data_IF_846861609239
#
_entry.id   IF_846861609239
#
_cell.length_a   1.000
_cell.length_b   1.000
_cell.length_c   1.000
_cell.angle_alpha   90.00
_cell.angle_beta   90.00
_cell.angle_gamma   90.00
#
_symmetry.space_group_name_H-M   'P 1'
#
loop_
_entity.id
_entity.type
_entity.pdbx_description
1 polymer ?
#
# COMPACT_ATOMS: atom_id res chain seq x y z
N UNK A 1 4.24 3.38 24.85
CA UNK A 1 3.39 3.53 23.82
C UNK A 1 3.78 2.70 22.43
N UNK A 2 2.20 1.88 22.56
CA UNK A 2 2.52 0.70 21.59
C UNK A 2 2.66 0.96 20.16
N UNK A 3 4.05 0.57 19.42
CA UNK A 3 3.92 1.15 18.40
C UNK A 3 3.34 0.30 17.20
N UNK A 4 3.08 -1.12 17.67
CA UNK A 4 1.59 -1.79 17.18
C UNK A 4 0.63 -1.63 16.72
N UNK A 5 -0.07 -1.03 18.34
CA UNK A 5 -1.58 -0.75 18.15
C UNK A 5 -1.65 0.97 17.38
N UNK A 6 -0.59 1.15 17.33
CA UNK A 6 -0.50 2.21 16.78
C UNK A 6 -0.76 2.51 15.03
N UNK A 7 0.19 0.96 14.10
CA UNK A 7 0.33 0.69 12.94
C UNK A 7 -0.99 0.05 12.94
N UNK A 8 -1.44 -0.61 13.75
CA UNK A 8 -3.22 -1.31 13.54
C UNK A 8 -3.93 -0.20 13.31
N UNK A 9 -3.59 1.00 14.01
CA UNK A 9 -4.85 1.79 13.76
C UNK A 9 -4.80 2.45 12.80
N UNK A 10 -3.66 3.20 12.11
CA UNK A 10 -3.47 3.33 10.82
C UNK A 10 -4.05 2.46 9.81
N UNK A 11 -3.68 1.08 9.95
CA UNK A 11 -4.18 0.04 8.29
C UNK A 11 -5.41 0.17 8.61
N UNK A 12 -6.43 0.16 9.96
CA UNK A 12 -7.36 -0.10 10.15
C UNK A 12 -8.27 1.29 9.46
N UNK A 13 -7.61 2.35 9.86
CA UNK A 13 -8.51 3.29 8.89
C UNK A 13 -8.40 3.25 7.79
N UNK A 14 -7.07 2.94 7.36
CA UNK A 14 -6.81 2.50 5.61
C UNK A 14 -8.30 1.44 5.41
N UNK A 15 -7.98 0.41 5.74
CA UNK A 15 -9.13 -0.38 5.12
C UNK A 15 -10.50 0.06 5.47
N UNK A 16 -10.91 0.83 5.89
CA UNK A 16 -12.22 1.56 6.82
C UNK A 16 -12.37 2.47 5.70
N UNK A 17 -11.62 3.00 5.14
CA UNK A 17 -11.69 4.39 3.99
C UNK A 17 -12.61 3.73 2.47
N UNK A 18 -12.10 2.30 2.71
CA UNK A 18 -12.28 2.00 1.28
C UNK A 18 -13.38 1.03 1.45
N UNK A 19 -14.65 1.38 0.85
CA UNK A 19 -15.40 0.33 0.50
C UNK A 19 -15.48 -0.82 -0.16
N UNK A 20 -16.52 -2.05 -0.16
CA UNK A 20 -16.57 -3.41 -0.35
C UNK A 20 -15.73 -4.16 -0.93
N UNK A 21 -15.45 -4.57 -1.86
CA UNK A 21 -14.62 -6.47 -2.19
C UNK A 21 -13.27 -5.62 -2.60
N UNK A 22 -12.25 -5.51 -1.91
CA UNK A 22 -10.47 -5.38 -1.36
C UNK A 22 -9.67 -6.11 -2.05
N UNK A 23 -8.59 -5.61 -2.89
CA UNK A 23 -7.28 -6.17 -3.14
C UNK A 23 -6.40 -5.40 -2.48
N UNK A 24 -5.13 -5.89 -1.74
CA UNK A 24 -4.47 -5.15 -0.97
C UNK A 24 -3.12 -5.96 -2.14
N UNK A 25 -2.36 -4.33 -2.43
CA UNK A 25 -1.06 -4.66 -3.08
C UNK A 25 -0.31 -4.10 -2.40
N UNK A 26 0.96 -4.68 -2.12
CA UNK A 26 2.03 -4.44 -1.56
C UNK A 26 3.45 -4.29 -2.18
N UNK A 27 4.04 -3.26 -1.67
CA UNK A 27 5.80 -4.16 -2.15
C UNK A 27 6.19 -5.00 -1.76
N UNK A 28 7.61 -5.39 -1.73
CA UNK A 28 8.57 -6.58 -1.18
C UNK A 28 8.39 -6.06 0.32
N UNK A 29 8.95 -4.34 0.70
CA UNK A 29 9.18 -3.80 1.81
C UNK A 29 7.83 -4.09 3.18
N UNK A 30 6.46 -3.70 2.86
CA UNK A 30 5.49 -3.46 3.22
C UNK A 30 4.73 -4.88 3.60
N UNK A 31 4.84 -6.13 2.88
CA UNK A 31 4.56 -7.23 3.23
C UNK A 31 5.02 -7.73 4.40
N UNK A 32 6.47 -7.51 4.47
CA UNK A 32 6.61 -8.06 6.47
C UNK A 32 6.01 -7.29 7.32
N UNK A 33 5.66 -5.93 7.37
CA UNK A 33 4.98 -5.11 8.01
C UNK A 33 3.66 -5.53 7.93
N UNK A 34 2.85 -5.49 7.04
CA UNK A 34 1.45 -5.83 7.51
C UNK A 34 0.80 -7.35 8.10
N UNK A 35 2.37 -8.24 7.42
CA UNK A 35 2.17 -9.73 8.23
C UNK A 35 2.46 -9.66 9.60
N UNK A 36 3.43 -8.60 10.27
CA UNK A 36 3.68 -8.82 11.78
C UNK A 36 2.32 -8.57 12.19
N UNK A 37 1.38 -7.25 11.77
CA UNK A 37 0.38 -6.59 12.33
C UNK A 37 -0.96 -7.22 11.70
N UNK A 38 -1.14 -8.29 11.26
CA UNK A 38 -2.60 -8.82 10.98
C UNK A 38 -2.46 -10.10 10.51
N UNK A 39 -3.18 -11.39 11.05
CA UNK A 39 -3.20 -12.67 10.54
C UNK A 39 -4.31 -12.71 9.03
N UNK A 40 -3.51 -13.40 8.62
CA UNK A 40 -4.87 -13.58 7.24
C UNK A 40 -6.17 -13.41 7.66
N UNK A 41 -6.99 -14.03 9.03
CA UNK A 41 -8.01 -14.05 9.53
C UNK A 41 -8.41 -12.62 9.37
N UNK A 42 -7.86 -11.86 9.90
CA UNK A 42 -8.06 -10.60 10.54
C UNK A 42 -8.06 -9.62 8.99
N UNK A 43 -7.64 -10.09 8.15
CA UNK A 43 -7.22 -9.16 6.92
C UNK A 43 -8.75 -9.73 6.06
N UNK A 44 -8.90 -10.68 5.71
CA UNK A 44 -10.72 -11.89 5.50
C UNK A 44 -11.59 -10.74 6.06
N UNK A 45 -11.17 -10.64 7.24
CA UNK A 45 -12.88 -9.83 8.04
C UNK A 45 -12.82 -8.13 7.51
N UNK A 46 -11.75 -7.90 7.25
CA UNK A 46 -11.70 -6.85 6.59
C UNK A 46 -12.54 -6.38 5.31
N UNK A 47 -12.71 -7.58 4.88
CA UNK A 47 -13.39 -7.20 3.51
C UNK A 47 -11.80 -7.02 2.17
N UNK A 48 -10.43 -7.23 2.76
CA UNK A 48 -9.68 -7.58 1.98
C UNK A 48 -9.51 -9.59 1.55
N UNK A 49 -10.00 -9.71 -0.03
CA UNK A 49 -9.83 -11.15 -0.22
C UNK A 49 -8.66 -11.65 -0.82
N UNK A 50 -7.86 -10.54 -1.48
CA UNK A 50 -6.71 -10.78 -2.42
C UNK A 50 -5.35 -9.86 -1.87
N UNK A 51 -3.99 -10.62 -1.42
CA UNK A 51 -2.83 -10.01 -1.07
C UNK A 51 -2.21 -10.29 -2.28
N UNK A 52 -1.77 -9.20 -3.01
CA UNK A 52 -0.89 -9.61 -4.10
C UNK A 52 0.53 -8.39 -4.25
N UNK A 53 1.43 -8.63 -4.56
CA UNK A 53 2.61 -8.16 -4.76
C UNK A 53 2.74 -6.84 -5.97
N UNK A 54 3.24 -5.56 -5.75
CA UNK A 54 2.70 -4.73 -7.22
C UNK A 54 3.79 -5.24 -8.39
N UNK A 55 4.43 -6.22 -8.20
CA UNK A 55 5.73 -6.19 -8.51
C UNK A 55 5.22 -7.82 -9.84
N UNK A 56 3.87 -8.20 -9.44
CA UNK A 56 3.78 -9.22 -9.95
C UNK A 56 2.99 -9.33 -11.07
N UNK A 57 3.19 -9.24 -12.27
CA UNK A 57 2.77 -8.89 -13.71
C UNK A 57 1.72 -9.74 -13.70
N UNK A 58 1.34 -10.71 -13.70
CA UNK A 58 0.96 -11.74 -14.02
C UNK A 58 -1.07 -11.82 -13.04
N UNK A 59 -0.96 -10.74 -12.43
CA UNK A 59 -2.37 -10.18 -11.91
C UNK A 59 -3.55 -10.22 -12.98
N UNK A 60 -4.84 -10.94 -12.44
CA UNK A 60 -5.42 -10.87 -13.21
C UNK A 60 -6.20 -9.82 -13.48
N UNK A 61 -7.37 -9.40 -14.02
CA UNK A 61 -8.14 -8.17 -14.59
C UNK A 61 -9.38 -8.37 -13.90
N UNK A 62 -9.56 -7.74 -12.25
CA UNK A 62 -10.84 -7.86 -11.67
C UNK A 62 -11.66 -6.62 -11.56
N UNK A 63 -12.05 -5.92 -12.30
CA UNK A 63 -13.13 -4.94 -12.28
C UNK A 63 -13.94 -4.35 -11.32
N UNK A 64 -14.59 -5.43 -11.03
CA UNK A 64 -15.18 -5.07 -9.85
C UNK A 64 -14.82 -5.04 -8.12
N UNK A 65 -13.36 -5.55 -7.89
CA UNK A 65 -12.18 -5.21 -6.69
C UNK A 65 -11.79 -3.80 -6.70
N UNK A 66 -12.03 -3.03 -5.59
CA UNK A 66 -11.09 -1.86 -5.17
C UNK A 66 -9.76 -2.41 -4.39
N UNK A 67 -8.69 -1.63 -5.05
CA UNK A 67 -7.15 -1.90 -5.14
C UNK A 67 -6.68 -1.15 -4.24
N UNK A 68 -6.28 -1.63 -2.83
CA UNK A 68 -5.71 -0.56 -1.77
C UNK A 68 -3.98 -0.95 -2.12
N UNK A 69 -3.31 0.31 -2.68
CA UNK A 69 -1.81 0.03 -2.61
C UNK A 69 -1.41 0.25 -1.63
N UNK A 70 -0.69 -0.87 -0.46
CA UNK A 70 0.33 0.25 0.32
C UNK A 70 1.61 0.02 0.13
N UNK A 71 2.40 1.45 -0.59
CA UNK A 71 3.46 0.97 -1.20
C UNK A 71 4.50 2.21 -0.42
N UNK A 72 5.68 1.77 -0.49
CA UNK A 72 6.95 2.86 -0.52
C UNK A 72 7.33 3.41 -1.60
N UNK A 73 7.33 5.25 -1.54
CA UNK A 73 7.48 6.41 -2.41
C UNK A 73 8.88 5.68 -3.27
N UNK A 74 9.54 4.62 -3.64
CA UNK A 74 10.39 4.15 -4.70
C UNK A 74 10.48 4.24 -5.76
N UNK A 75 11.36 4.60 -6.38
CA UNK A 75 11.51 5.18 -8.02
C UNK A 75 10.92 4.20 -8.67
N UNK A 76 11.19 2.83 -8.45
CA UNK A 76 10.66 1.37 -8.77
C UNK A 76 9.06 1.41 -8.69
N UNK A 77 7.97 1.25 -7.72
CA UNK A 77 7.26 1.38 -6.66
C UNK A 77 6.50 2.54 -7.86
N UNK A 78 7.47 3.70 -7.98
CA UNK A 78 6.19 5.11 -8.69
C UNK A 78 6.11 3.85 -10.34
N UNK A 79 7.16 3.61 -11.12
CA UNK A 79 7.57 3.26 -12.59
C UNK A 79 6.11 1.81 -12.59
N UNK A 80 6.26 1.07 -11.68
CA UNK A 80 5.33 0.16 -11.72
C UNK A 80 4.10 0.63 -11.39
N UNK A 81 3.57 1.28 -10.75
CA UNK A 81 2.27 2.24 -10.44
C UNK A 81 1.63 3.04 -11.89
N UNK A 82 2.64 3.34 -12.12
CA UNK A 82 2.44 3.85 -13.78
C UNK A 82 2.06 3.10 -14.89
N UNK A 83 2.53 2.20 -14.41
CA UNK A 83 2.22 1.15 -15.69
C UNK A 83 1.32 0.33 -15.37
N UNK A 84 0.56 0.34 -14.09
CA UNK A 84 -0.47 -0.35 -13.70
C UNK A 84 -1.92 0.76 -14.00
N UNK A 85 -1.68 2.47 -13.57
CA UNK A 85 -2.56 3.32 -14.18
C UNK A 85 -2.81 3.11 -15.29
N UNK A 86 -2.13 3.34 -16.31
CA UNK A 86 -1.98 2.81 -17.75
C UNK A 86 -3.21 2.33 -18.37
N UNK A 87 -2.92 0.94 -17.61
CA UNK A 87 -3.85 -0.51 -17.79
C UNK A 87 -4.42 -0.75 -16.15
N UNK A 88 -5.59 -0.22 -16.16
CA UNK A 88 -5.98 -0.81 -15.03
C UNK A 88 -6.57 -1.88 -14.73
N UNK A 89 -6.04 -2.71 -13.87
CA UNK A 89 -6.71 -4.12 -13.65
C UNK A 89 -7.93 -4.31 -12.56
N UNK A 90 -7.90 -3.40 -11.79
CA UNK A 90 -8.68 -3.02 -10.38
C UNK A 90 -10.25 -1.75 -11.15
N UNK A 91 -10.87 -1.71 -10.71
CA UNK A 91 -11.89 -1.20 -10.65
C UNK A 91 -11.49 0.65 -10.40
N UNK A 92 -11.15 0.47 -9.06
CA UNK A 92 -10.91 2.02 -8.23
C UNK A 92 -9.67 1.55 -7.50
N UNK A 93 -8.72 2.55 -7.35
CA UNK A 93 -7.75 2.80 -6.35
C UNK A 93 -7.72 3.37 -5.19
N UNK A 94 -7.06 2.80 -4.28
CA UNK A 94 -6.69 3.95 -3.01
C UNK A 94 -5.15 3.70 -3.20
N UNK A 95 -4.48 4.96 -3.07
CA UNK A 95 -2.63 4.80 -2.64
C UNK A 95 -2.60 5.13 -1.74
N UNK A 96 -1.81 4.55 -0.60
CA UNK A 96 -1.25 4.67 0.52
C UNK A 96 0.20 4.42 0.72
N UNK A 97 0.88 5.75 0.95
CA UNK A 97 2.00 5.89 0.83
C UNK A 97 3.17 5.51 2.16
N UNK A 98 3.85 4.94 2.59
CA UNK A 98 4.50 4.50 3.87
C UNK A 98 5.44 6.06 4.15
N UNK A 99 5.71 6.81 3.26
CA UNK A 99 6.37 7.91 3.26
C UNK A 99 6.02 8.87 2.90
N UNK A 100 6.81 10.27 2.44
CA UNK A 100 6.45 11.58 2.14
C UNK A 100 6.68 11.02 0.30
N UNK A 101 5.52 11.93 -0.18
CA UNK A 101 5.20 12.21 -1.85
C UNK A 101 6.05 13.51 -2.24
N UNK A 102 7.00 13.26 -3.16
CA UNK A 102 7.35 14.76 -3.84
C UNK A 102 6.29 15.03 -4.70
N UNK A 103 5.68 16.64 -4.84
CA UNK A 103 4.98 17.32 -5.69
C UNK A 103 5.37 17.01 -7.36
N UNK A 104 6.85 16.06 -7.82
CA UNK A 104 6.73 15.84 -8.88
C UNK A 104 6.31 14.15 -9.29
N UNK A 105 6.42 13.40 -8.69
CA UNK A 105 5.77 11.98 -8.03
C UNK A 105 4.27 12.03 -8.27
N UNK A 106 3.54 13.55 -7.44
CA UNK A 106 2.39 13.33 -7.67
C UNK A 106 2.06 13.81 -9.20
N UNK A 107 2.55 15.11 -9.61
CA UNK A 107 2.07 15.31 -10.85
C UNK A 107 2.51 14.31 -11.87
N UNK A 108 3.52 13.38 -11.76
CA UNK A 108 3.68 11.95 -12.38
C UNK A 108 2.63 11.00 -12.38
N UNK A 109 2.08 10.65 -11.01
CA UNK A 109 0.73 9.92 -11.11
C UNK A 109 -0.43 10.77 -12.04
N UNK A 110 -0.88 12.09 -11.89
CA UNK A 110 -1.87 12.24 -12.10
C UNK A 110 -1.42 12.50 -13.61
N UNK A 111 -0.62 12.81 -14.61
CA UNK A 111 -0.47 12.37 -15.98
C UNK A 111 -0.95 10.86 -16.41
N UNK A 112 -0.60 10.16 -15.31
CA UNK A 112 -0.38 8.63 -15.78
C UNK A 112 -2.05 8.19 -15.42
N UNK A 113 -3.13 8.46 -14.75
CA UNK A 113 -4.08 8.05 -14.49
C UNK A 113 -5.02 8.43 -15.39
N UNK A 114 -4.56 8.12 -16.78
CA UNK A 114 -6.04 8.69 -17.76
C UNK A 114 -7.18 8.12 -17.31
N UNK A 115 -7.33 7.24 -16.91
CA UNK A 115 -8.99 6.63 -16.76
C UNK A 115 -9.93 6.92 -15.45
N UNK A 116 -9.20 8.01 -14.78
CA UNK A 116 -9.74 8.22 -13.47
C UNK A 116 -9.78 7.27 -12.41
N UNK A 117 -9.10 6.27 -12.43
CA UNK A 117 -9.29 5.27 -11.68
C UNK A 117 -8.95 5.59 -10.01
N UNK A 118 -8.13 6.84 -9.85
CA UNK A 118 -7.70 7.09 -8.41
C UNK A 118 -8.50 8.08 -7.83
N UNK A 119 -9.23 7.41 -6.62
CA UNK A 119 -9.87 8.13 -5.49
C UNK A 119 -9.46 8.77 -4.73
N UNK A 120 -8.18 7.93 -3.97
CA UNK A 120 -7.80 8.49 -2.60
C UNK A 120 -6.43 8.15 -3.12
N UNK A 121 -5.35 9.28 -2.68
CA UNK A 121 -3.89 9.34 -2.34
C UNK A 121 -3.52 9.89 -1.37
N UNK A 122 -2.88 9.49 -0.24
CA UNK A 122 -2.43 9.76 1.50
C UNK A 122 -1.16 8.96 1.88
N UNK A 123 -0.73 9.90 2.74
CA UNK A 123 0.97 9.55 3.02
C UNK A 123 0.33 9.09 4.49
N UNK A 124 1.18 7.79 4.82
CA UNK A 124 1.04 6.57 5.65
C UNK A 124 2.40 6.91 6.53
N UNK A 125 2.81 7.82 7.49
CA UNK A 125 4.33 7.48 7.91
C UNK A 125 4.61 6.37 8.26
N UNK A 126 4.43 5.32 7.66
CA UNK A 126 4.66 3.67 8.81
C UNK A 126 6.27 3.35 8.12
N UNK A 127 7.05 3.66 7.83
CA UNK A 127 8.29 3.23 7.20
C UNK A 127 9.50 2.68 8.12
N UNK A 128 8.43 1.81 8.80
CA UNK A 128 9.67 1.05 10.14
C UNK A 128 8.42 -0.23 10.41
N UNK A 129 9.34 -1.45 10.64
CA UNK A 129 8.83 -2.63 10.56
C UNK A 129 8.95 -2.75 12.21
N UNK A 130 8.10 -3.03 13.13
CA UNK A 130 7.70 -3.44 14.44
C UNK A 130 8.21 -5.01 14.99
N UNK A 131 8.73 -5.13 15.75
CA UNK A 131 9.33 -6.14 16.62
C UNK A 131 8.67 -6.21 17.97
N UNK A 132 9.02 -5.48 18.89
CA UNK A 132 8.06 -5.46 19.92
C UNK A 132 7.31 -4.42 20.12
N UNK A 133 6.83 -4.09 21.41
CA UNK A 133 5.40 -3.11 21.78
C UNK A 133 6.55 -1.73 21.41
N UNK A 134 7.55 -1.77 21.99
CA UNK A 134 9.00 -0.61 22.10
C UNK A 134 9.76 -0.30 21.32
N UNK A 135 10.09 -1.48 20.29
CA UNK A 135 11.33 -1.85 19.57
C UNK A 135 10.79 -2.05 18.26
N UNK A 136 11.13 -0.96 17.38
CA UNK A 136 11.01 -0.98 16.02
C UNK A 136 12.84 -0.92 15.04
N UNK A 137 12.75 -1.78 13.77
CA UNK A 137 13.69 -1.57 13.02
C UNK A 137 13.44 -0.43 12.20
N UNK A 138 14.23 0.33 11.72
CA UNK A 138 14.06 1.39 10.46
C UNK A 138 14.53 0.34 9.02
N UNK A 139 13.64 0.34 8.54
CA UNK A 139 13.92 -0.48 7.29
C UNK A 139 15.01 0.13 6.23
N UNK A 140 15.75 0.91 6.51
CA UNK A 140 17.55 1.41 5.89
C UNK A 140 18.36 0.43 6.75
N UNK A 141 18.68 -0.04 5.43
CA UNK A 141 19.80 -1.24 5.79
C UNK A 141 21.35 -1.00 5.65
N UNK A 142 21.44 0.73 5.37
CA UNK A 142 22.77 1.32 5.06
C UNK A 142 22.64 3.03 5.98
N UNK A 143 22.69 3.08 7.11
CA UNK A 143 23.15 4.49 7.47
C UNK A 143 24.87 4.50 7.70
N UNK A 144 25.55 3.36 7.67
CA UNK A 144 26.86 3.29 7.45
C UNK A 144 27.87 3.66 6.31
N UNK A 145 27.52 4.58 5.62
CA UNK A 145 28.33 5.21 4.16
C UNK A 145 28.98 6.69 4.95
#
# INVERSE_FOLDING_TARGET
MDVISSLQEYLNFTFSETPGMKALIMDSDTIPVVSILFGMTEIIQKEVYLVQQLSDQTRDTLPHLNAICLLRPTKENMELLRKELNNPKYGKYYLFFTNFLDSTQISLLSQSDVHEVVQKVMELYVDYMPVNDDLFISSCPNYYS
#
